data_IF_610338045616
#
_entry.id   IF_610338045616
#
_cell.length_a   1.000
_cell.length_b   1.000
_cell.length_c   1.000
_cell.angle_alpha   90.00
_cell.angle_beta   90.00
_cell.angle_gamma   90.00
#
_symmetry.space_group_name_H-M   'P 1'
#
loop_
_entity.id
_entity.type
_entity.pdbx_description
1 polymer ?
#
# COMPACT_ATOMS: atom_id res chain seq x y z
N UNK A 1 -4.68 16.19 8.18
CA UNK A 1 -6.80 16.91 7.74
C UNK A 1 -7.40 17.44 8.16
N UNK A 2 -8.18 18.12 7.83
CA UNK A 2 -9.17 19.02 8.61
C UNK A 2 -9.88 17.90 9.43
N UNK A 3 -10.71 18.14 10.39
CA UNK A 3 -11.63 17.55 11.35
C UNK A 3 -12.86 17.46 10.08
N UNK A 4 -13.32 18.27 9.18
CA UNK A 4 -14.37 18.17 8.46
C UNK A 4 -13.90 17.32 6.98
N UNK A 5 -12.82 17.26 7.06
CA UNK A 5 -12.73 15.85 6.14
C UNK A 5 -12.51 14.84 6.42
N UNK A 6 -12.24 14.52 7.66
CA UNK A 6 -12.54 13.37 8.60
C UNK A 6 -13.84 13.08 9.15
N UNK A 7 -15.01 13.89 9.18
CA UNK A 7 -15.99 13.29 9.23
C UNK A 7 -16.60 13.08 8.18
N UNK A 8 -16.34 13.79 7.15
CA UNK A 8 -16.79 13.20 6.04
C UNK A 8 -16.54 12.20 4.74
N UNK A 9 -15.22 11.89 5.06
CA UNK A 9 -14.66 10.64 5.03
C UNK A 9 -15.04 9.35 6.02
N UNK A 10 -15.93 9.56 6.74
CA UNK A 10 -16.36 8.38 7.87
C UNK A 10 -18.01 8.19 6.82
N UNK A 11 -18.54 10.09 6.77
CA UNK A 11 -20.30 9.21 6.65
C UNK A 11 -19.87 8.95 4.81
N UNK A 12 -18.96 9.10 3.96
CA UNK A 12 -19.41 8.55 2.91
C UNK A 12 -18.54 7.12 3.32
N UNK A 13 -17.65 6.67 4.00
CA UNK A 13 -17.67 5.05 3.90
C UNK A 13 -18.64 4.26 4.69
N UNK A 14 -19.60 5.15 5.65
CA UNK A 14 -20.94 4.50 5.95
C UNK A 14 -22.29 4.50 4.63
N UNK A 15 -21.88 5.73 3.91
CA UNK A 15 -22.72 5.34 3.20
C UNK A 15 -22.60 4.25 2.03
N UNK A 16 -20.82 3.89 1.57
CA UNK A 16 -20.93 2.82 0.86
C UNK A 16 -21.02 1.53 1.54
N UNK A 17 -20.89 1.08 2.70
CA UNK A 17 -21.04 -0.03 3.90
C UNK A 17 -22.66 -0.62 3.00
N UNK A 18 -23.62 0.82 3.34
CA UNK A 18 -25.03 0.64 2.82
C UNK A 18 -25.42 -0.15 1.54
N UNK A 19 -23.99 0.18 0.91
CA UNK A 19 -24.23 -0.59 -0.27
C UNK A 19 -22.92 -1.88 -0.60
N UNK A 20 -22.66 -2.52 0.03
CA UNK A 20 -21.59 -3.44 0.36
C UNK A 20 -20.13 -3.07 -0.13
N UNK A 21 -19.73 -1.65 -0.15
CA UNK A 21 -18.80 -1.27 -0.81
C UNK A 21 -17.78 -0.52 0.30
N UNK A 22 -16.78 -0.47 -0.02
CA UNK A 22 -15.42 -0.39 1.11
C UNK A 22 -14.77 0.97 0.64
N UNK A 23 -14.60 1.82 1.69
CA UNK A 23 -13.47 2.49 0.79
C UNK A 23 -12.25 2.61 1.55
N UNK A 24 -11.40 2.68 0.68
CA UNK A 24 -9.39 2.13 0.62
C UNK A 24 -8.80 3.60 0.54
N UNK A 25 -8.54 3.90 1.73
CA UNK A 25 -7.25 5.38 1.44
C UNK A 25 -6.05 4.96 1.59
N UNK A 26 -5.31 5.46 0.05
CA UNK A 26 -4.09 5.01 -0.24
C UNK A 26 -3.29 6.56 0.48
N UNK A 27 -2.29 6.38 1.11
CA UNK A 27 -1.58 7.04 2.13
C UNK A 27 0.13 7.17 0.80
N UNK A 28 0.26 8.18 0.73
CA UNK A 28 1.63 8.37 -0.15
C UNK A 28 2.84 9.21 0.84
N UNK A 29 2.58 9.58 2.08
CA UNK A 29 3.89 10.29 2.92
C UNK A 29 4.00 8.96 4.20
N UNK A 30 5.45 8.78 4.33
CA UNK A 30 5.83 8.57 5.11
C UNK A 30 5.72 9.63 6.24
N UNK A 31 5.66 8.94 7.62
CA UNK A 31 5.65 10.25 8.64
C UNK A 31 6.51 10.66 9.13
N UNK A 32 7.80 10.43 8.48
CA UNK A 32 9.07 11.18 8.27
C UNK A 32 8.79 12.38 7.28
N UNK A 33 7.91 12.63 6.57
CA UNK A 33 8.15 14.01 5.96
C UNK A 33 7.55 15.20 6.51
N UNK A 34 6.53 14.83 7.58
CA UNK A 34 5.95 15.81 8.35
C UNK A 34 6.72 16.42 9.47
N UNK A 35 6.60 18.00 9.61
CA UNK A 35 7.60 18.35 10.38
C UNK A 35 8.13 18.57 11.69
N UNK A 36 7.37 17.78 12.45
CA UNK A 36 7.42 17.75 13.93
C UNK A 36 6.90 16.57 14.61
N UNK A 37 7.53 16.16 15.51
CA UNK A 37 6.52 14.88 16.47
C UNK A 37 5.30 15.29 16.56
N UNK A 38 4.72 16.53 16.43
CA UNK A 38 3.36 17.04 17.04
C UNK A 38 2.72 16.75 15.71
N UNK A 39 2.64 17.25 14.68
CA UNK A 39 1.78 16.78 13.25
C UNK A 39 2.06 15.47 13.11
N UNK A 40 3.26 14.51 13.18
CA UNK A 40 3.24 12.91 13.41
C UNK A 40 2.06 12.61 14.11
N UNK A 41 2.27 13.15 15.53
CA UNK A 41 1.23 12.39 16.49
C UNK A 41 -0.52 12.96 16.39
N UNK A 42 -0.48 13.66 15.69
CA UNK A 42 -1.82 14.42 15.18
C UNK A 42 -2.52 13.39 13.94
N UNK A 43 -1.17 13.02 13.03
CA UNK A 43 -1.98 12.29 11.81
C UNK A 43 -1.83 10.85 12.43
N UNK A 44 -1.23 9.95 13.42
CA UNK A 44 -1.46 8.43 13.66
C UNK A 44 -2.85 8.81 14.62
N UNK A 45 -3.71 9.79 15.19
CA UNK A 45 -4.22 9.79 16.01
C UNK A 45 -5.82 9.88 15.23
N UNK A 46 -5.75 10.56 13.79
CA UNK A 46 -6.73 10.62 12.72
C UNK A 46 -6.72 9.56 11.82
N UNK A 47 -5.68 8.79 11.58
CA UNK A 47 -5.62 7.52 10.77
C UNK A 47 -6.68 6.74 11.79
N UNK A 48 -6.46 6.26 13.45
CA UNK A 48 -7.20 5.64 14.69
C UNK A 48 -8.16 6.15 14.72
N UNK A 49 -8.64 7.07 14.03
CA UNK A 49 -9.89 7.97 14.09
C UNK A 49 -10.88 7.38 13.61
N UNK A 50 -10.31 7.17 11.79
CA UNK A 50 -10.82 7.11 11.29
C UNK A 50 -10.95 5.23 11.11
N UNK A 51 -9.99 4.64 11.63
CA UNK A 51 -10.16 2.56 11.40
C UNK A 51 -11.35 2.75 12.95
N UNK A 52 -11.28 2.96 13.58
CA UNK A 52 -12.26 2.69 15.00
C UNK A 52 -13.56 3.41 14.54
N UNK A 53 -14.12 4.46 13.67
CA UNK A 53 -15.28 5.00 13.50
C UNK A 53 -16.05 4.58 12.46
N UNK A 54 -15.10 3.89 11.44
CA UNK A 54 -15.31 3.15 10.34
C UNK A 54 -15.00 2.37 9.60
N UNK A 55 -15.63 1.57 8.47
CA UNK A 55 -15.26 0.25 7.77
C UNK A 55 -13.70 0.75 6.91
N UNK A 56 -13.46 1.81 6.92
CA UNK A 56 -12.57 2.34 6.34
C UNK A 56 -11.43 1.60 6.55
N UNK A 57 -10.72 0.97 5.00
CA UNK A 57 -9.37 0.36 5.08
C UNK A 57 -8.03 1.22 4.68
N UNK A 58 -6.91 1.63 5.13
CA UNK A 58 -5.73 1.73 4.95
C UNK A 58 -4.80 0.88 4.11
N UNK A 59 -4.05 1.83 2.60
CA UNK A 59 -3.10 1.15 1.68
C UNK A 59 -2.28 2.48 2.44
N UNK A 60 -0.84 1.94 2.22
CA UNK A 60 0.40 2.47 2.08
C UNK A 60 0.88 1.94 0.85
N UNK A 61 0.89 3.73 0.37
CA UNK A 61 1.21 3.54 -1.00
C UNK A 61 2.86 4.03 -1.33
N UNK A 62 3.14 3.56 -2.73
CA UNK A 62 4.82 3.41 -3.03
C UNK A 62 5.98 2.68 -2.20
N UNK A 63 5.81 1.43 -1.61
CA UNK A 63 6.05 0.77 -0.77
C UNK A 63 7.54 0.21 -1.61
N UNK A 64 8.64 0.55 -1.25
CA UNK A 64 9.51 -0.55 -1.80
C UNK A 64 10.67 -0.63 -0.52
N UNK A 65 11.59 -2.15 -0.99
CA UNK A 65 12.47 -2.65 -0.07
C UNK A 65 13.48 -1.53 0.98
N UNK A 66 13.29 -0.27 0.37
CA UNK A 66 14.54 1.22 0.46
C UNK A 66 13.34 1.68 1.23
N UNK A 67 12.17 1.44 1.51
CA UNK A 67 11.36 1.67 2.63
C UNK A 67 11.99 1.36 4.18
N UNK A 68 12.27 2.71 4.97
CA UNK A 68 12.65 2.19 5.97
C UNK A 68 12.61 1.13 6.78
N UNK A 69 12.67 0.31 7.36
CA UNK A 69 12.38 -1.11 8.28
C UNK A 69 11.57 -0.60 9.31
N UNK A 70 11.60 0.79 9.87
CA UNK A 70 11.17 1.26 11.07
C UNK A 70 9.55 1.96 10.84
N UNK A 71 8.71 1.95 9.48
CA UNK A 71 8.08 2.68 9.11
C UNK A 71 6.57 2.55 10.46
N UNK A 72 6.97 3.38 11.38
CA UNK A 72 6.14 3.42 12.46
C UNK A 72 4.29 3.30 12.11
N UNK A 73 3.65 3.75 10.58
CA UNK A 73 2.87 3.25 10.64
C UNK A 73 2.16 1.56 10.26
N UNK A 74 3.44 1.18 10.30
CA UNK A 74 3.38 -0.66 9.56
C UNK A 74 3.48 -0.99 10.62
N UNK A 75 4.70 -0.67 11.75
CA UNK A 75 4.47 -1.38 13.35
C UNK A 75 3.22 -1.42 13.96
N UNK A 76 2.90 0.04 14.03
CA UNK A 76 1.28 -0.17 14.33
C UNK A 76 -0.10 -0.93 13.95
N UNK A 77 0.30 -1.34 12.78
CA UNK A 77 -0.24 -2.43 11.71
C UNK A 77 -1.61 -1.52 11.42
N UNK A 78 -1.52 -0.41 10.87
CA UNK A 78 -2.88 0.67 10.68
C UNK A 78 -3.02 0.06 9.14
N UNK A 79 -2.33 -0.39 8.57
CA UNK A 79 -2.39 -0.70 7.11
C UNK A 79 -3.18 -1.79 6.68
N UNK A 80 -4.36 -1.88 6.10
CA UNK A 80 -4.86 -3.48 5.62
C UNK A 80 -3.88 -3.47 4.22
N UNK A 81 -3.58 -2.85 3.80
CA UNK A 81 -2.70 -3.03 2.17
C UNK A 81 -1.35 -2.24 2.09
N UNK A 82 -0.69 -2.77 1.04
CA UNK A 82 0.68 -2.14 0.82
C UNK A 82 0.66 -2.18 -0.29
N UNK A 83 0.73 -1.07 -0.69
CA UNK A 83 0.62 -1.11 -2.40
C UNK A 83 2.28 -0.65 -2.95
N UNK A 84 2.88 -1.77 -3.97
CA UNK A 84 4.07 -1.40 -4.28
C UNK A 84 4.20 -1.22 -5.97
N UNK A 85 4.93 -0.32 -5.78
CA UNK A 85 5.37 0.19 -7.56
C UNK A 85 6.08 -1.34 -7.86
N UNK A 86 5.49 -2.31 -8.68
CA UNK A 86 6.17 -3.38 -9.53
C UNK A 86 7.05 -2.93 -10.81
N UNK A 87 8.22 -3.05 -10.77
CA UNK A 87 9.15 -2.85 -11.54
C UNK A 87 8.78 -3.34 -13.26
N UNK A 88 9.00 -2.38 -13.85
CA UNK A 88 8.34 -2.65 -15.51
C UNK A 88 10.11 -3.67 -15.59
N UNK A 89 9.60 -3.96 -16.89
CA UNK A 89 10.57 -5.17 -17.29
C UNK A 89 12.03 -4.71 -17.87
N UNK A 90 12.50 -3.82 -18.15
CA UNK A 90 13.66 -2.92 -18.42
C UNK A 90 15.30 -3.81 -17.61
N UNK A 91 14.76 -4.93 -16.73
CA UNK A 91 15.65 -5.18 -16.14
C UNK A 91 15.49 -6.97 -16.80
N UNK A 92 15.22 -6.78 -18.28
CA UNK A 92 15.22 -7.99 -19.18
C UNK A 92 16.53 -8.46 -19.18
N UNK A 93 17.81 -8.19 -18.81
CA UNK A 93 19.41 -8.94 -18.97
C UNK A 93 19.71 -8.97 -17.55
N UNK A 94 18.89 -8.80 -16.57
CA UNK A 94 20.54 -8.85 -15.35
C UNK A 94 20.00 -10.15 -14.41
N UNK A 95 19.50 -11.13 -15.23
CA UNK A 95 18.69 -12.20 -14.58
C UNK A 95 19.66 -13.86 -14.22
N UNK A 96 20.86 -13.09 -14.07
CA UNK A 96 22.17 -13.90 -13.43
C UNK A 96 23.01 -13.16 -12.19
N UNK A 97 21.88 -12.18 -11.93
CA UNK A 97 22.53 -11.19 -10.95
C UNK A 97 21.92 -10.69 -9.71
N UNK A 98 20.94 -11.15 -9.33
CA UNK A 98 19.72 -10.44 -8.74
C UNK A 98 18.41 -11.22 -8.22
N UNK A 99 19.10 -13.01 -8.19
CA UNK A 99 18.60 -13.89 -7.37
C UNK A 99 17.99 -13.44 -5.70
N UNK A 100 19.18 -12.55 -5.67
CA UNK A 100 19.16 -12.38 -3.71
C UNK A 100 17.89 -11.41 -3.99
N UNK A 101 17.32 -10.56 -4.95
CA UNK A 101 16.39 -9.72 -4.51
C UNK A 101 15.07 -10.01 -4.47
N UNK A 102 14.66 -10.92 -5.70
CA UNK A 102 13.41 -10.89 -5.26
C UNK A 102 13.47 -12.19 -3.91
N UNK A 103 14.36 -13.29 -3.71
CA UNK A 103 14.29 -13.72 -2.31
C UNK A 103 14.11 -12.68 -1.58
N UNK A 104 14.89 -11.60 -1.31
CA UNK A 104 14.54 -10.75 0.10
C UNK A 104 13.43 -9.98 -0.22
N UNK A 105 12.99 -9.72 -1.18
CA UNK A 105 11.48 -9.23 -1.49
C UNK A 105 10.32 -10.21 -0.96
N UNK A 106 10.21 -11.35 -1.45
CA UNK A 106 9.79 -12.60 -1.01
C UNK A 106 9.65 -12.98 0.55
N UNK A 107 10.74 -12.89 1.37
CA UNK A 107 11.00 -12.99 2.80
C UNK A 107 10.71 -12.08 3.54
N UNK A 108 10.45 -11.02 2.56
CA UNK A 108 10.16 -9.45 3.19
C UNK A 108 8.58 -9.12 3.20
N UNK A 109 8.02 -9.43 2.21
CA UNK A 109 6.50 -9.91 2.61
C UNK A 109 5.94 -10.54 3.03
N UNK A 110 6.73 -11.88 3.46
CA UNK A 110 6.15 -12.78 4.31
C UNK A 110 6.21 -12.34 5.40
N UNK A 111 7.10 -11.78 6.33
CA UNK A 111 7.83 -11.09 7.07
C UNK A 111 6.43 -9.77 7.27
N UNK A 112 6.08 -9.49 6.84
CA UNK A 112 5.03 -8.02 6.65
C UNK A 112 3.63 -9.31 6.81
N UNK A 113 3.33 -9.73 6.55
CA UNK A 113 2.13 -10.82 6.13
C UNK A 113 1.66 -11.20 7.26
N UNK A 114 3.15 -11.85 7.86
CA UNK A 114 3.20 -12.52 9.68
C UNK A 114 2.69 -11.60 10.51
N UNK A 115 3.26 -10.64 10.42
CA UNK A 115 3.59 -9.32 11.77
C UNK A 115 2.58 -8.65 11.64
N UNK A 116 1.80 -8.30 10.83
CA UNK A 116 0.42 -6.89 10.20
C UNK A 116 -0.59 -7.35 9.55
N UNK A 117 -0.44 -8.62 8.83
CA UNK A 117 -1.93 -8.73 8.22
C UNK A 117 -2.14 -8.28 7.08
N UNK A 118 -1.44 -7.44 6.33
CA UNK A 118 -1.41 -6.56 5.03
C UNK A 118 -1.59 -7.53 3.87
N UNK A 119 -2.05 -7.03 3.10
CA UNK A 119 -2.28 -7.93 1.89
C UNK A 119 -1.50 -6.58 0.53
N UNK A 120 -0.80 -7.44 -0.41
CA UNK A 120 0.12 -6.41 -1.21
C UNK A 120 -0.37 -6.61 -2.31
N UNK A 121 -0.39 -5.32 -3.02
CA UNK A 121 -0.83 -4.82 -4.39
C UNK A 121 0.17 -4.70 -4.98
N UNK A 122 0.51 -4.97 -6.42
CA UNK A 122 1.32 -4.86 -7.35
C UNK A 122 1.13 -3.73 -8.14
N UNK A 123 1.37 -2.53 -7.96
CA UNK A 123 1.32 -1.46 -8.97
C UNK A 123 1.87 -1.12 -9.93
N UNK A 124 1.95 -0.63 -11.14
CA UNK A 124 2.39 -0.25 -12.27
C UNK A 124 3.05 -1.73 -13.47
N UNK A 125 1.94 -3.02 -13.18
CA UNK A 125 2.36 -3.46 -14.10
C UNK A 125 1.67 -3.46 -15.48
N UNK A 126 2.62 -2.70 -16.15
CA UNK A 126 2.50 -2.55 -17.75
C UNK A 126 2.86 -3.76 -18.81
N UNK A 127 3.70 -4.59 -18.28
CA UNK A 127 4.07 -5.78 -18.99
C UNK A 127 3.72 -7.06 -18.62
N UNK A 128 3.19 -7.96 -19.83
CA UNK A 128 3.63 -9.45 -19.15
C UNK A 128 4.26 -10.65 -18.64
N UNK A 129 5.88 -10.44 -19.10
CA UNK A 129 6.59 -10.41 -18.04
C UNK A 129 6.85 -10.00 -16.51
N UNK A 130 6.42 -8.76 -16.36
CA UNK A 130 6.60 -8.24 -15.00
C UNK A 130 4.97 -8.93 -14.18
N UNK A 131 4.01 -8.80 -15.44
CA UNK A 131 2.73 -9.47 -14.30
C UNK A 131 2.80 -11.02 -14.16
N UNK A 132 3.96 -11.89 -15.43
CA UNK A 132 3.97 -13.32 -14.66
C UNK A 132 5.04 -13.47 -13.53
N UNK A 133 5.90 -12.46 -13.45
CA UNK A 133 6.70 -12.46 -12.15
C UNK A 133 5.82 -12.51 -11.10
N UNK A 134 5.29 -11.22 -11.22
CA UNK A 134 4.56 -10.50 -10.01
C UNK A 134 3.34 -11.40 -9.14
N UNK A 135 2.67 -12.18 -10.21
CA UNK A 135 2.20 -14.02 -9.79
C UNK A 135 2.86 -14.65 -8.82
N UNK A 136 4.46 -15.16 -8.91
CA UNK A 136 4.84 -15.33 -8.17
C UNK A 136 5.74 -15.01 -6.77
N UNK A 137 5.28 -13.80 -6.71
CA UNK A 137 5.57 -13.28 -5.39
C UNK A 137 4.17 -13.31 -4.30
N UNK A 138 3.81 -13.01 -3.01
CA UNK A 138 3.01 -13.09 -2.29
C UNK A 138 2.02 -11.21 -2.58
N UNK A 139 1.79 -10.83 -3.73
CA UNK A 139 0.85 -10.05 -4.12
C UNK A 139 -0.68 -10.48 -4.03
N UNK A 140 -1.40 -10.36 -3.77
CA UNK A 140 -2.98 -10.42 -3.46
C UNK A 140 -4.08 -9.99 -4.93
N UNK A 141 -3.25 -8.48 -4.87
CA UNK A 141 -4.19 -7.67 -5.99
C UNK A 141 -2.91 -7.34 -6.88
N UNK A 142 -3.30 -7.10 -8.15
CA UNK A 142 -2.43 -6.31 -9.38
C UNK A 142 -2.88 -5.23 -9.64
N UNK A 143 -2.58 -4.35 -10.38
CA UNK A 143 -2.93 -2.95 -11.11
C UNK A 143 -1.56 -2.26 -12.01
N UNK A 144 -2.06 -2.25 -13.13
CA UNK A 144 -1.47 -1.29 -14.10
C UNK A 144 -1.71 -1.14 -15.50
N UNK A 145 -0.87 -1.18 -16.75
CA UNK A 145 -1.64 -1.05 -17.52
C UNK A 145 -1.89 -1.85 -18.84
N UNK A 146 -1.18 -3.02 -18.14
CA UNK A 146 -0.83 -4.53 -18.43
C UNK A 146 -2.80 -5.09 -18.39
N UNK A 147 -3.29 -5.26 -16.99
CA UNK A 147 -4.32 -5.76 -16.49
C UNK A 147 -5.73 -4.70 -17.46
N UNK A 148 -5.29 -3.57 -16.90
CA UNK A 148 -6.58 -2.29 -17.42
C UNK A 148 -5.86 -1.15 -17.29
N UNK A 149 -5.00 -0.50 -18.60
CA UNK A 149 -5.00 0.97 -18.59
C UNK A 149 -5.97 1.82 -18.07
N UNK A 150 -5.37 3.30 -17.73
CA UNK A 150 -6.63 4.25 -16.99
C UNK A 150 -7.06 4.54 -18.73
N UNK A 151 -8.56 4.37 -18.73
CA UNK A 151 -8.84 5.48 -19.83
C UNK A 151 -8.67 6.94 -19.76
N UNK A 152 -8.17 6.85 -21.41
CA UNK A 152 -7.62 8.20 -21.25
C UNK A 152 -8.19 9.25 -21.10
N UNK A 153 -8.13 9.94 -20.44
CA UNK A 153 -9.44 11.31 -19.54
C UNK A 153 -8.69 12.50 -20.39
#
# INVERSE_FOLDING_TARGET
>A
MSEDTLKELIQVAHVLDSYKQQLVISIENPLDALPGPTERRAMVRQLYNLKDRSSIKLAYNNYTLDTKQADLLIELKLYDYIKMPFPDAPLRLSLNIRSDFFDRLYDRMLELISASRVSFIADKVEFSDSATLAKRLPFNYFQGGYYSPAENL
#
